data_IF_085222058140
#
_entry.id   IF_085222058140
#
_cell.length_a   1.000
_cell.length_b   1.000
_cell.length_c   1.000
_cell.angle_alpha   90.00
_cell.angle_beta   90.00
_cell.angle_gamma   90.00
#
_symmetry.space_group_name_H-M   'P 1'
#
loop_
_entity.id
_entity.type
_entity.pdbx_description
1 polymer ?
#
# COMPACT_ATOMS: atom_id res chain seq x y z
N UNK A 1 4.18 10.84 -3.02
CA UNK A 1 4.07 11.22 -1.81
C UNK A 1 2.66 10.67 -1.21
N UNK A 2 1.73 12.03 -2.38
CA UNK A 2 0.38 11.50 -1.98
C UNK A 2 -0.12 9.91 -2.03
N UNK A 3 0.59 8.96 -2.39
CA UNK A 3 0.40 7.80 -2.95
C UNK A 3 0.85 6.63 -1.48
N UNK A 4 1.99 7.30 -0.80
CA UNK A 4 2.49 6.91 0.30
C UNK A 4 1.90 7.63 1.75
N UNK A 5 1.51 8.74 1.63
CA UNK A 5 0.45 9.29 2.36
C UNK A 5 -1.14 9.06 2.19
N UNK A 6 -1.57 8.13 2.25
CA UNK A 6 -2.59 7.51 2.35
C UNK A 6 -3.67 7.20 3.60
N UNK A 7 -4.72 6.14 3.40
CA UNK A 7 -5.34 5.91 4.58
C UNK A 7 -4.64 5.30 5.95
N UNK A 8 -3.52 4.63 5.00
CA UNK A 8 -3.12 3.69 5.93
C UNK A 8 -2.47 3.68 7.60
N UNK A 9 -1.52 4.68 7.89
CA UNK A 9 -0.81 5.66 8.94
C UNK A 9 -1.90 5.81 10.09
N UNK A 10 -3.28 6.49 9.33
CA UNK A 10 -4.47 7.12 10.05
C UNK A 10 -5.34 5.60 10.48
N UNK A 11 -5.34 4.69 10.19
CA UNK A 11 -6.05 3.34 10.57
C UNK A 11 -5.18 2.31 11.38
N UNK A 12 -4.03 1.95 10.94
CA UNK A 12 -3.03 1.23 10.71
C UNK A 12 -2.63 1.17 12.50
N UNK A 13 -2.30 2.18 12.93
CA UNK A 13 -1.85 2.17 14.21
C UNK A 13 -2.25 1.43 15.15
N UNK A 14 -3.50 1.43 15.85
CA UNK A 14 -3.95 0.49 16.35
C UNK A 14 -3.65 -1.42 16.41
N UNK A 15 -3.62 -1.34 14.80
CA UNK A 15 -3.56 -2.56 14.73
C UNK A 15 -1.91 -3.44 14.70
N UNK A 16 -1.18 -2.30 14.64
CA UNK A 16 0.25 -2.49 14.66
C UNK A 16 0.77 -2.70 16.45
N UNK A 17 0.07 -1.49 16.98
CA UNK A 17 -0.03 -1.84 19.07
C UNK A 17 -1.07 -3.14 19.22
N UNK A 18 -1.86 -3.39 18.65
CA UNK A 18 -2.22 -4.83 19.05
C UNK A 18 -1.31 -5.70 18.71
N UNK A 19 -0.30 -5.74 17.71
CA UNK A 19 0.10 -7.11 16.93
C UNK A 19 1.49 -7.39 18.61
N UNK A 20 1.83 -6.24 19.46
CA UNK A 20 3.30 -6.48 20.06
C UNK A 20 2.11 -6.14 21.12
N UNK A 21 1.39 -5.41 21.82
CA UNK A 21 0.73 -5.45 22.99
C UNK A 21 1.26 -4.03 23.85
N UNK A 22 1.66 -2.73 22.83
CA UNK A 22 2.38 -2.05 23.46
C UNK A 22 3.36 -0.87 22.46
N UNK A 23 3.60 0.28 23.16
CA UNK A 23 4.52 0.88 21.79
C UNK A 23 5.45 0.59 21.67
N UNK A 24 5.78 -0.58 21.79
CA UNK A 24 7.46 -1.45 21.47
C UNK A 24 6.94 -1.59 19.95
N UNK A 25 5.93 -1.66 19.52
CA UNK A 25 5.09 -1.55 18.13
C UNK A 25 5.53 -0.61 17.36
N UNK A 26 6.38 0.50 17.55
CA UNK A 26 7.38 1.24 16.74
C UNK A 26 7.94 0.67 16.55
N UNK A 27 8.77 -0.44 16.76
CA UNK A 27 10.10 -0.90 16.51
C UNK A 27 9.79 -1.57 14.54
N UNK A 28 8.12 -1.94 14.58
CA UNK A 28 8.06 -2.17 13.40
C UNK A 28 7.63 -0.71 12.56
N UNK A 29 7.19 0.25 12.72
CA UNK A 29 7.65 1.05 11.75
C UNK A 29 9.15 1.53 11.47
N UNK A 30 10.29 1.98 12.47
CA UNK A 30 11.57 1.95 12.89
C UNK A 30 12.31 0.76 11.44
N UNK A 31 12.14 -0.57 12.02
CA UNK A 31 12.65 -1.62 10.61
C UNK A 31 11.30 -1.48 9.03
N UNK A 32 10.57 -1.20 9.48
CA UNK A 32 9.79 -0.98 8.01
C UNK A 32 10.41 -0.15 7.20
N UNK A 33 10.54 1.40 7.81
CA UNK A 33 11.27 2.33 7.44
C UNK A 33 12.77 2.14 6.74
N UNK A 34 13.25 1.07 7.47
CA UNK A 34 14.75 0.72 7.18
C UNK A 34 14.62 0.02 5.71
N UNK A 35 13.74 -1.47 5.95
CA UNK A 35 13.02 -2.41 4.65
C UNK A 35 12.78 -1.33 3.45
N UNK A 36 12.00 -0.43 3.74
CA UNK A 36 11.58 0.52 2.78
C UNK A 36 12.79 1.39 1.80
N UNK A 37 13.63 1.87 2.92
CA UNK A 37 14.70 2.36 2.30
C UNK A 37 15.64 1.36 1.11
N UNK A 38 16.07 -0.16 1.84
CA UNK A 38 16.80 -0.60 1.32
C UNK A 38 15.89 -1.00 0.13
N UNK A 39 14.70 -1.23 -0.04
CA UNK A 39 13.95 -1.89 -1.25
C UNK A 39 13.91 -0.45 -2.43
N UNK A 40 14.00 1.05 -1.65
CA UNK A 40 13.51 2.23 -2.55
C UNK A 40 15.19 2.35 -3.28
N UNK A 41 16.07 1.87 -2.46
CA UNK A 41 17.44 1.76 -3.35
C UNK A 41 17.42 0.45 -4.47
N UNK A 42 17.08 -0.06 -4.69
CA UNK A 42 16.59 -0.98 -5.46
C UNK A 42 15.78 -0.53 -6.65
N UNK A 43 14.77 0.02 -6.30
CA UNK A 43 13.70 0.65 -6.90
C UNK A 43 14.36 2.03 -7.86
N UNK A 44 15.46 2.35 -7.19
CA UNK A 44 16.06 3.84 -7.71
C UNK A 44 16.88 3.28 -8.66
N UNK A 45 17.71 2.62 -8.81
CA UNK A 45 18.38 1.75 -9.81
C UNK A 45 17.65 1.59 -10.55
N UNK A 46 17.15 0.32 -10.70
CA UNK A 46 16.16 -0.25 -11.51
C UNK A 46 15.46 0.83 -12.30
N UNK A 47 14.36 1.94 -12.02
CA UNK A 47 13.80 3.32 -12.54
C UNK A 47 14.81 4.04 -13.29
N UNK A 48 15.65 4.54 -12.62
CA UNK A 48 17.09 5.29 -13.33
C UNK A 48 18.09 4.49 -14.52
N UNK A 49 17.46 3.11 -14.41
CA UNK A 49 18.36 2.25 -15.77
C UNK A 49 17.48 2.03 -16.78
N UNK A 50 15.72 2.06 -16.14
CA UNK A 50 14.55 1.63 -17.36
C UNK A 50 14.21 2.78 -17.35
N UNK A 51 14.23 4.35 -17.41
CA UNK A 51 12.87 4.86 -17.23
C UNK A 51 11.74 4.96 -18.44
N UNK A 52 11.28 3.66 -18.38
CA UNK A 52 9.79 3.15 -19.41
C UNK A 52 8.92 3.21 -18.29
N UNK A 53 7.87 3.53 -19.31
CA UNK A 53 6.21 3.54 -18.35
C UNK A 53 6.05 1.72 -18.05
N UNK A 54 5.47 1.84 -17.47
CA UNK A 54 5.08 0.11 -16.42
C UNK A 54 6.24 0.01 -15.49
N UNK A 55 7.04 0.12 -15.23
CA UNK A 55 7.57 0.25 -13.85
C UNK A 55 8.26 -1.39 -13.68
N UNK A 56 8.28 -2.43 -12.43
CA UNK A 56 7.84 -3.69 -12.29
C UNK A 56 7.68 -4.83 -13.97
N UNK A 57 6.72 -4.00 -14.09
CA UNK A 57 6.56 -5.08 -15.89
C UNK A 57 7.70 -5.23 -16.37
N UNK A 58 8.21 -3.74 -16.54
CA UNK A 58 9.48 -3.54 -17.77
C UNK A 58 10.67 -4.15 -17.12
N UNK A 59 10.95 -3.83 -16.25
CA UNK A 59 11.91 -4.21 -14.83
C UNK A 59 12.05 -5.67 -14.82
N UNK A 60 11.18 -6.61 -14.65
CA UNK A 60 10.85 -7.85 -14.59
C UNK A 60 11.46 -8.69 -16.82
N UNK A 61 10.61 -7.85 -17.27
CA UNK A 61 10.72 -8.19 -18.53
C UNK A 61 12.56 -8.28 -19.17
N UNK A 62 13.09 -6.74 -18.64
CA UNK A 62 14.10 -6.70 -19.29
C UNK A 62 15.48 -7.45 -18.52
N UNK A 63 15.29 -8.11 -16.96
CA UNK A 63 16.12 -9.00 -15.98
C UNK A 63 16.26 -10.32 -16.54
N UNK A 64 15.02 -10.25 -16.83
CA UNK A 64 15.10 -11.60 -16.60
C UNK A 64 14.66 -12.58 -18.55
N UNK A 65 14.18 -11.22 -19.60
CA UNK A 65 14.66 -11.57 -20.81
C UNK A 65 15.66 -10.80 -21.42
N UNK A 66 16.79 -10.68 -20.84
CA UNK A 66 18.13 -10.38 -21.06
C UNK A 66 18.04 -8.89 -22.28
N UNK A 67 18.84 -8.40 -23.07
CA UNK A 67 18.90 -7.15 -23.47
C UNK A 67 17.58 -7.21 -24.05
N UNK A 68 16.82 -5.66 -24.53
CA UNK A 68 15.86 -5.73 -24.83
C UNK A 68 14.66 -6.34 -24.47
N UNK A 69 14.85 -7.08 -23.52
CA UNK A 69 13.37 -7.65 -22.73
C UNK A 69 12.57 -8.83 -23.71
N UNK A 70 13.16 -9.40 -24.39
CA UNK A 70 12.48 -10.31 -25.67
C UNK A 70 12.98 -11.79 -24.91
N UNK A 71 13.67 -11.80 -24.22
CA UNK A 71 13.62 -13.48 -24.00
C UNK A 71 12.50 -14.27 -23.09
N UNK A 72 11.65 -15.44 -23.40
CA UNK A 72 10.91 -15.94 -23.08
C UNK A 72 10.58 -15.70 -21.78
N UNK A 73 11.38 -15.99 -20.60
CA UNK A 73 11.26 -16.12 -19.28
C UNK A 73 11.42 -15.05 -18.66
N UNK A 74 11.75 -13.71 -19.37
CA UNK A 74 11.28 -12.00 -19.04
C UNK A 74 9.60 -12.03 -19.42
N UNK A 75 9.18 -12.50 -20.15
CA UNK A 75 8.14 -11.96 -20.76
C UNK A 75 7.20 -12.48 -19.93
N UNK A 76 7.55 -14.48 -19.68
CA UNK A 76 6.50 -15.02 -19.09
C UNK A 76 6.56 -14.34 -17.32
N UNK A 77 7.36 -14.05 -16.51
CA UNK A 77 7.42 -13.44 -15.09
C UNK A 77 6.92 -12.15 -15.26
N UNK A 78 7.50 -11.19 -16.17
CA UNK A 78 6.79 -9.92 -16.03
C UNK A 78 4.48 -10.06 -16.65
N UNK A 79 4.42 -11.48 -17.41
CA UNK A 79 3.22 -11.81 -17.31
C UNK A 79 2.70 -12.10 -15.42
N UNK A 80 3.83 -12.99 -14.90
CA UNK A 80 2.83 -13.34 -14.12
C UNK A 80 2.79 -12.13 -12.89
N UNK A 81 3.63 -11.14 -13.29
CA UNK A 81 3.91 -9.83 -12.69
C UNK A 81 2.09 -9.59 -12.59
N UNK A 82 1.78 -8.91 -13.93
CA UNK A 82 0.46 -8.14 -14.48
C UNK A 82 -0.62 -9.16 -13.77
N UNK A 83 -0.87 -10.60 -14.00
CA UNK A 83 -1.42 -11.01 -13.64
C UNK A 83 -1.94 -11.10 -11.81
N UNK A 84 -0.47 -11.56 -11.23
CA UNK A 84 -1.24 -10.89 -9.51
C UNK A 84 -1.90 -9.78 -9.68
N UNK A 85 -0.91 -8.44 -10.06
CA UNK A 85 -1.71 -7.07 -10.17
C UNK A 85 -3.07 -7.00 -9.82
N UNK A 86 -3.66 -7.40 -11.35
CA UNK A 86 -5.13 -8.00 -11.23
C UNK A 86 -5.48 -8.03 -9.85
N UNK A 87 -5.00 -8.62 -8.65
CA UNK A 87 -5.38 -8.96 -7.48
C UNK A 87 -5.43 -7.73 -6.41
N UNK A 88 -3.90 -7.89 -6.87
CA UNK A 88 -3.54 -6.80 -5.68
C UNK A 88 -3.62 -5.15 -5.85
N UNK A 89 -3.61 -5.12 -7.12
CA UNK A 89 -4.00 -3.21 -7.11
C UNK A 89 -5.68 -2.97 -6.99
N UNK A 90 -6.29 -3.72 -6.92
CA UNK A 90 -7.72 -3.56 -6.56
C UNK A 90 -7.74 -3.75 -4.82
N UNK A 91 -7.17 -4.61 -4.31
CA UNK A 91 -7.14 -4.96 -3.03
C UNK A 91 -6.24 -3.85 -2.53
N UNK A 92 -5.49 -2.90 -2.97
CA UNK A 92 -5.42 -1.40 -2.78
C UNK A 92 -6.01 -0.53 -2.56
N UNK A 93 -6.91 -0.49 -3.80
CA UNK A 93 -7.98 0.58 -3.93
C UNK A 93 -9.13 0.38 -3.12
N UNK A 94 -9.37 -1.37 -2.17
CA UNK A 94 -9.99 -1.26 -1.65
C UNK A 94 -10.16 -0.74 -0.17
N UNK A 95 -8.93 -1.08 -0.02
CA UNK A 95 -8.57 -0.77 1.46
C UNK A 95 -8.06 0.60 1.66
N UNK A 96 -8.01 1.30 0.94
CA UNK A 96 -8.43 2.95 0.95
C UNK A 96 -9.83 3.17 1.01
N UNK A 97 -10.70 2.69 0.45
CA UNK A 97 -12.02 2.76 0.35
C UNK A 97 -12.64 1.86 1.77
N UNK A 98 -12.15 1.12 2.29
CA UNK A 98 -12.89 0.53 3.75
C UNK A 98 -12.41 1.50 4.92
N UNK A 99 -11.02 1.88 5.04
CA UNK A 99 -10.51 2.97 5.54
C UNK A 99 -11.30 4.31 5.76
N UNK A 100 -11.52 4.78 4.69
CA UNK A 100 -12.51 6.22 3.85
C UNK A 100 -14.09 5.48 5.36
N UNK A 101 -14.71 4.27 4.45
CA UNK A 101 -15.91 4.06 5.23
C UNK A 101 -15.64 3.71 6.93
N UNK A 102 -14.71 3.23 7.28
CA UNK A 102 -14.23 3.63 8.63
C UNK A 102 -14.63 5.17 9.42
N UNK A 103 -14.30 6.03 8.84
CA UNK A 103 -14.22 7.49 9.21
C UNK A 103 -15.60 8.01 8.98
N UNK A 104 -16.43 7.56 7.98
CA UNK A 104 -17.26 7.98 7.53
C UNK A 104 -18.48 7.22 8.20
N UNK A 105 -18.48 6.13 9.42
CA UNK A 105 -19.17 5.73 10.27
C UNK A 105 -19.33 6.58 11.35
N UNK A 106 -17.60 7.11 11.54
CA UNK A 106 -17.89 7.80 13.34
C UNK A 106 -18.13 8.90 12.77
N UNK A 107 -18.63 9.63 11.88
CA UNK A 107 -19.26 10.70 11.55
C UNK A 107 -21.01 10.68 11.42
N UNK A 108 -20.95 9.62 11.02
CA UNK A 108 -22.53 9.08 10.72
C UNK A 108 -22.52 8.06 11.51
N UNK A 109 -23.01 7.87 13.19
CA UNK A 109 -22.82 6.23 13.75
C UNK A 109 -24.11 5.76 13.41
N UNK A 110 -25.21 6.10 12.71
CA UNK A 110 -26.16 5.14 12.50
C UNK A 110 -25.75 4.47 11.39
N UNK A 111 -25.23 4.36 10.51
CA UNK A 111 -24.16 3.86 9.24
C UNK A 111 -23.85 2.83 9.99
N UNK A 112 -22.76 2.61 11.08
CA UNK A 112 -22.41 1.50 11.95
C UNK A 112 -23.83 0.93 12.25
N UNK A 113 -24.48 1.27 12.90
CA UNK A 113 -25.44 0.75 13.65
C UNK A 113 -26.03 -0.22 12.70
N UNK A 114 -26.35 0.00 11.88
CA UNK A 114 -27.32 -0.52 10.53
C UNK A 114 -27.13 -1.84 10.21
N UNK A 115 -28.01 -2.49 10.16
CA UNK A 115 -27.57 -4.42 10.04
C UNK A 115 -26.55 -4.77 8.90
N UNK A 116 -25.61 -5.13 9.63
CA UNK A 116 -24.61 -5.88 8.57
C UNK A 116 -24.69 -7.16 8.46
N UNK A 117 -24.81 -7.53 7.86
CA UNK A 117 -24.93 -8.80 7.40
C UNK A 117 -23.37 -9.67 6.70
N UNK A 118 -22.76 -10.21 8.55
CA UNK A 118 -21.30 -10.80 8.22
C UNK A 118 -21.25 -12.14 8.50
N UNK A 119 -20.78 -12.63 7.12
CA UNK A 119 -20.79 -14.46 6.89
C UNK A 119 -19.32 -14.79 6.51
N UNK A 120 -19.26 -15.74 7.47
CA UNK A 120 -17.90 -16.38 6.91
C UNK A 120 -17.96 -17.27 5.47
N UNK A 121 -16.87 -16.89 5.31
CA UNK A 121 -16.86 -17.58 3.99
C UNK A 121 -15.55 -18.18 3.81
N UNK A 122 -15.93 -19.74 4.05
CA UNK A 122 -14.99 -21.16 4.13
C UNK A 122 -14.59 -21.66 2.68
N UNK A 123 -13.78 -21.28 2.15
CA UNK A 123 -13.24 -21.73 0.86
C UNK A 123 -11.97 -22.92 0.89
N UNK A 124 -11.76 -23.97 0.61
CA UNK A 124 -10.60 -24.51 1.14
C UNK A 124 -9.50 -24.63 2.31
N UNK A 125 -10.34 -24.56 3.60
CA UNK A 125 -9.38 -24.09 4.63
C UNK A 125 -9.67 -22.54 5.00
N UNK A 126 -9.47 -21.45 4.11
CA UNK A 126 -9.86 -20.21 4.26
C UNK A 126 -10.33 -19.61 5.22
N UNK A 127 -10.81 -18.75 6.03
CA UNK A 127 -12.17 -18.26 6.41
C UNK A 127 -11.98 -16.62 6.15
N UNK A 128 -12.69 -16.39 5.42
CA UNK A 128 -12.85 -15.01 5.00
C UNK A 128 -13.62 -14.29 5.54
N UNK A 129 -13.75 -12.98 6.51
CA UNK A 129 -15.34 -12.63 6.46
C UNK A 129 -15.74 -11.39 5.78
N UNK A 130 -16.80 -11.60 5.23
CA UNK A 130 -17.75 -11.23 4.12
C UNK A 130 -18.56 -10.40 4.97
N UNK A 131 -18.80 -9.02 4.59
CA UNK A 131 -19.22 -8.50 5.40
C UNK A 131 -20.44 -7.13 3.99
N UNK A 132 -21.35 -7.09 4.80
CA UNK A 132 -22.74 -6.66 3.65
C UNK A 132 -23.42 -5.29 4.32
N UNK A 133 -22.88 -3.78 4.40
CA UNK A 133 -23.35 -3.23 5.01
C UNK A 133 -24.14 -2.00 5.12
N UNK A 134 -24.08 -0.40 5.38
CA UNK A 134 -24.13 0.95 5.00
C UNK A 134 -22.71 1.16 4.64
N UNK A 135 -21.37 0.93 5.79
CA UNK A 135 -20.40 1.20 5.76
C UNK A 135 -19.87 0.21 4.08
N UNK A 136 -20.15 -0.90 3.49
CA UNK A 136 -19.65 -1.02 2.47
C UNK A 136 -20.05 -0.78 1.38
N UNK A 137 -21.19 -0.13 1.23
CA UNK A 137 -21.87 0.79 0.48
C UNK A 137 -20.84 2.25 0.35
N UNK A 138 -20.60 2.49 1.48
CA UNK A 138 -19.80 3.85 1.05
C UNK A 138 -18.46 3.74 0.64
N UNK A 139 -17.87 2.75 1.33
CA UNK A 139 -16.58 2.07 0.29
C UNK A 139 -16.96 1.97 -1.18
N UNK A 140 -17.93 1.44 -1.89
CA UNK A 140 -17.93 1.00 -2.85
C UNK A 140 -18.10 2.22 -3.96
N UNK A 141 -18.89 3.45 -2.92
CA UNK A 141 -19.65 4.64 -3.55
C UNK A 141 -18.05 5.59 -3.97
N UNK A 142 -17.49 5.68 -2.88
CA UNK A 142 -16.32 6.35 -3.05
C UNK A 142 -15.14 5.67 -4.19
N UNK A 143 -15.36 4.03 -4.59
CA UNK A 143 -14.63 3.46 -5.32
C UNK A 143 -15.31 4.38 -7.28
N UNK A 144 -16.92 4.15 -7.07
CA UNK A 144 -17.30 4.56 -7.63
C UNK A 144 -17.10 6.09 -8.32
N UNK A 145 -17.08 6.74 -7.32
CA UNK A 145 -16.87 8.18 -7.62
C UNK A 145 -15.32 8.68 -7.67
N UNK A 146 -14.81 8.08 -7.65
CA UNK A 146 -13.26 7.83 -7.86
C UNK A 146 -12.70 7.64 -9.71
N UNK A 147 -13.26 6.12 -9.58
CA UNK A 147 -13.58 6.10 -11.10
C UNK A 147 -14.30 6.97 -12.28
N UNK A 148 -15.52 7.67 -11.76
CA UNK A 148 -16.47 8.40 -12.27
C UNK A 148 -15.13 9.78 -12.57
N UNK A 149 -14.61 10.39 -11.84
CA UNK A 149 -13.68 11.14 -11.78
C UNK A 149 -12.70 10.78 -13.13
N UNK A 150 -12.51 9.77 -12.64
CA UNK A 150 -10.78 9.59 -13.31
C UNK A 150 -11.39 9.43 -15.24
N UNK A 151 -12.83 8.79 -15.10
CA UNK A 151 -13.21 8.69 -16.88
C UNK A 151 -13.76 9.88 -17.27
N UNK A 152 -13.79 10.59 -16.51
CA UNK A 152 -14.63 12.11 -17.64
C UNK A 152 -13.34 12.60 -17.93
N UNK A 153 -12.14 12.65 -17.37
CA UNK A 153 -11.18 12.85 -17.31
C UNK A 153 -10.72 14.24 -17.09
N UNK A 154 -10.76 15.02 -16.03
CA UNK A 154 -10.66 16.11 -15.36
C UNK A 154 -9.52 17.41 -16.03
N UNK A 155 -10.00 18.00 -16.69
CA UNK A 155 -9.75 19.51 -16.62
C UNK A 155 -8.87 19.93 -15.84
N UNK A 156 -8.18 19.76 -15.32
CA UNK A 156 -7.44 20.51 -14.17
C UNK A 156 -7.05 19.40 -13.07
N UNK A 157 -7.12 18.09 -13.63
CA UNK A 157 -6.48 17.33 -12.23
C UNK A 157 -5.00 17.68 -11.76
N UNK A 158 -4.46 18.29 -11.97
CA UNK A 158 -3.04 18.94 -11.21
C UNK A 158 -3.79 19.85 -10.09
N UNK A 159 -4.82 20.49 -10.50
CA UNK A 159 -5.42 21.74 -9.30
C UNK A 159 -5.98 20.83 -8.34
N UNK A 160 -6.74 19.30 -8.75
CA UNK A 160 -7.73 18.55 -7.12
C UNK A 160 -6.29 17.87 -6.77
N UNK A 161 -5.18 17.12 -7.47
CA UNK A 161 -3.89 16.81 -6.78
C UNK A 161 -3.61 17.61 -5.78
N UNK A 162 -3.63 18.69 -6.26
CA UNK A 162 -2.32 19.85 -5.58
C UNK A 162 -3.60 20.56 -4.13
N UNK A 163 -4.62 20.49 -3.93
CA UNK A 163 -6.02 20.47 -3.45
C UNK A 163 -5.85 19.42 -2.33
N UNK A 164 -6.01 18.25 -2.94
CA UNK A 164 -5.69 17.37 -2.19
C UNK A 164 -4.17 16.96 -0.78
N UNK A 165 -3.41 16.87 -1.63
CA UNK A 165 -2.07 17.34 -1.01
C UNK A 165 -1.79 18.20 -0.17
N UNK A 166 -2.33 19.58 -0.45
CA UNK A 166 -2.64 20.73 0.96
C UNK A 166 -3.17 20.22 1.85
N UNK A 167 -4.48 19.52 1.51
CA UNK A 167 -5.27 19.10 2.49
C UNK A 167 -4.46 17.80 3.79
N UNK A 168 -3.82 17.02 2.87
CA UNK A 168 -2.85 15.95 3.78
C UNK A 168 -2.02 16.05 4.61
N UNK A 169 -1.31 17.56 3.56
CA UNK A 169 -0.21 17.95 4.65
C UNK A 169 -1.04 19.28 5.86
N UNK A 170 -1.91 19.66 5.66
CA UNK A 170 -2.55 20.18 6.81
C UNK A 170 -2.73 18.94 8.20
N UNK A 171 -3.54 18.22 7.39
CA UNK A 171 -3.95 17.16 8.77
C UNK A 171 -2.66 16.65 9.50
N UNK A 172 -1.87 16.62 8.82
CA UNK A 172 -0.66 16.10 9.31
C UNK A 172 0.27 17.04 10.12
N UNK A 173 -0.06 18.15 9.76
CA UNK A 173 0.70 19.45 10.17
C UNK A 173 -0.22 19.74 11.37
N UNK A 174 -1.54 19.38 11.76
CA UNK A 174 -2.31 19.43 12.58
C UNK A 174 -2.06 18.75 13.32
N UNK A 175 -1.87 17.36 13.07
CA UNK A 175 -1.94 15.85 14.02
C UNK A 175 -0.20 16.14 15.05
N UNK A 176 0.59 16.97 14.33
CA UNK A 176 1.74 17.49 14.85
C UNK A 176 1.67 18.29 15.71
N UNK A 177 1.32 18.78 15.99
CA UNK A 177 0.94 20.75 16.70
C UNK A 177 0.16 20.23 17.69
N UNK A 178 -0.63 19.85 17.75
CA UNK A 178 -1.72 19.09 18.44
C UNK A 178 -0.74 18.14 19.60
N UNK A 179 0.08 17.03 18.84
CA UNK A 179 0.68 16.25 20.04
C UNK A 179 1.75 17.06 20.92
N UNK A 180 2.18 18.01 19.99
CA UNK A 180 3.55 18.67 20.97
C UNK A 180 2.59 19.42 21.79
N UNK A 181 1.21 20.29 21.92
CA UNK A 181 0.93 21.24 22.59
C UNK A 181 -0.28 20.54 23.67
N UNK A 182 -0.14 19.28 23.36
CA UNK A 182 -1.11 18.95 24.30
C UNK A 182 -0.83 17.14 24.35
N UNK A 183 0.43 17.12 24.14
CA UNK A 183 0.90 15.56 24.36
C UNK A 183 1.86 15.72 25.61
N UNK A 184 1.58 14.63 26.07
CA UNK A 184 2.51 14.05 27.04
C UNK A 184 3.80 13.10 26.60
N UNK A 185 5.15 13.45 26.36
CA UNK A 185 6.01 12.48 25.82
C UNK A 185 6.11 11.11 26.44
N UNK A 186 6.05 11.47 27.94
CA UNK A 186 6.62 10.43 28.46
C UNK A 186 5.38 8.86 28.44
N UNK A 187 3.93 9.58 28.02
CA UNK A 187 3.41 8.39 27.87
C UNK A 187 3.52 7.22 26.34
N UNK A 188 3.74 8.24 25.40
CA UNK A 188 4.42 7.70 24.62
C UNK A 188 4.97 6.35 24.74
N UNK A 189 6.13 6.37 25.51
CA UNK A 189 7.26 5.77 25.90
C UNK A 189 6.89 4.78 26.90
N UNK A 190 5.39 4.77 27.71
CA UNK A 190 5.29 4.04 28.35
C UNK A 190 4.93 2.39 28.37
N UNK A 191 6.52 1.43 28.08
CA UNK A 191 6.07 -0.35 27.70
C UNK A 191 5.51 -0.83 28.88
N UNK A 192 4.94 -1.94 27.99
CA UNK A 192 4.54 -2.92 29.50
C UNK A 192 5.88 -3.62 30.12
N UNK A 193 5.30 -4.46 31.36
CA UNK A 193 6.71 -5.57 31.71
C UNK A 193 7.00 -6.43 30.55
N UNK A 194 8.45 -6.74 30.29
CA UNK A 194 8.65 -7.49 29.45
C UNK A 194 8.69 -6.85 27.70
N UNK A 195 8.27 -5.86 27.69
CA UNK A 195 8.12 -5.62 26.60
C UNK A 195 9.41 -5.68 25.15
N UNK A 196 10.59 -5.98 25.53
CA UNK A 196 11.53 -6.40 24.84
C UNK A 196 12.41 -7.86 24.98
N UNK A 197 11.62 -8.60 25.50
CA UNK A 197 12.08 -9.83 26.09
C UNK A 197 11.77 -10.82 24.49
N UNK A 198 13.20 -11.30 24.25
CA UNK A 198 13.45 -11.76 22.93
C UNK A 198 13.01 -13.15 22.99
N UNK A 199 11.40 -13.39 23.07
CA UNK A 199 10.77 -14.71 23.29
C UNK A 199 9.76 -14.68 22.09
N UNK A 200 9.76 -15.98 21.37
CA UNK A 200 8.87 -16.14 20.01
C UNK A 200 7.44 -15.19 19.70
N UNK A 201 6.64 -15.02 20.72
CA UNK A 201 5.57 -14.32 20.55
C UNK A 201 6.08 -12.50 20.19
N UNK A 202 7.18 -11.95 20.92
CA UNK A 202 7.87 -10.73 20.41
C UNK A 202 8.23 -10.66 19.06
N UNK A 203 9.00 -11.71 18.51
CA UNK A 203 9.62 -11.90 16.79
C UNK A 203 8.37 -11.93 16.28
N UNK A 204 7.11 -12.99 16.36
CA UNK A 204 5.92 -13.16 15.79
C UNK A 204 5.44 -11.30 15.69
N UNK A 205 4.97 -10.73 16.90
CA UNK A 205 4.52 -9.33 16.59
C UNK A 205 5.13 -8.81 15.81
N UNK A 206 6.33 -8.53 15.94
CA UNK A 206 7.45 -7.70 15.30
C UNK A 206 7.19 -8.14 13.81
N UNK A 207 7.52 -9.55 13.71
CA UNK A 207 7.31 -9.24 11.77
C UNK A 207 5.89 -8.89 11.45
N UNK A 208 4.53 -9.27 11.88
CA UNK A 208 3.17 -8.50 12.01
C UNK A 208 3.12 -7.43 12.01
N UNK A 209 3.74 -6.28 12.91
CA UNK A 209 3.64 -4.92 13.17
C UNK A 209 4.62 -4.39 11.51
N UNK A 210 5.87 -5.04 11.51
CA UNK A 210 6.84 -4.75 10.27
C UNK A 210 5.80 -5.05 9.12
N UNK A 211 5.25 -6.12 8.61
CA UNK A 211 4.12 -5.77 7.44
C UNK A 211 2.99 -5.05 7.28
N UNK A 212 2.29 -4.44 8.85
CA UNK A 212 1.66 -3.50 8.61
C UNK A 212 2.33 -1.94 8.37
N UNK A 213 3.01 -1.94 9.23
CA UNK A 213 4.32 -0.91 8.27
C UNK A 213 4.79 -0.35 7.12
N UNK A 214 5.25 -1.56 6.45
CA UNK A 214 5.79 -1.97 4.80
C UNK A 214 4.61 -1.90 4.40
N UNK A 215 3.03 -2.09 4.56
CA UNK A 215 1.98 -1.70 4.09
C UNK A 215 1.94 0.17 3.77
N UNK A 216 2.34 0.39 4.82
CA UNK A 216 1.73 2.02 4.78
C UNK A 216 3.15 3.06 4.06
N UNK A 217 3.95 2.16 4.06
CA UNK A 217 5.33 2.92 3.83
C UNK A 217 5.05 2.46 1.78
N UNK A 218 4.11 2.22 1.34
CA UNK A 218 4.52 1.77 -0.13
C UNK A 218 3.66 2.98 -0.88
N UNK A 219 4.49 2.80 -2.06
CA UNK A 219 3.77 3.86 -2.84
C UNK A 219 5.01 4.69 -3.60
N UNK A 220 6.24 4.76 -2.87
CA UNK A 220 7.00 5.49 -2.89
C UNK A 220 7.76 5.33 -4.95
N UNK A 221 7.53 3.89 -4.98
CA UNK A 221 7.60 3.38 -6.27
C UNK A 221 6.76 3.81 -7.58
N UNK A 222 5.54 4.05 -7.02
CA UNK A 222 4.11 4.29 -8.37
C UNK A 222 5.24 5.43 -8.86
N UNK A 223 6.15 6.13 -8.80
CA UNK A 223 6.40 7.22 -10.23
C UNK A 223 7.46 6.71 -11.19
N UNK A 224 7.90 5.12 -10.66
CA UNK A 224 8.48 4.20 -11.99
C UNK A 224 7.32 3.81 -12.77
N UNK A 225 5.88 3.89 -12.55
CA UNK A 225 4.90 3.38 -13.35
C UNK A 225 4.90 4.86 -14.37
N UNK A 226 5.34 6.02 -14.09
CA UNK A 226 4.81 6.99 -15.02
C UNK A 226 6.29 7.29 -15.99
N UNK A 227 7.27 6.38 -15.83
CA UNK A 227 8.56 6.37 -16.02
C UNK A 227 9.12 7.58 -17.43
N UNK A 228 8.03 6.99 -18.44
CA UNK A 228 8.07 7.74 -19.33
C UNK A 228 7.54 9.00 -19.79
N UNK A 229 6.64 9.42 -18.59
CA UNK A 229 6.17 10.96 -18.56
C UNK A 229 6.74 11.47 -17.77
N UNK A 230 7.63 11.40 -16.87
CA UNK A 230 8.78 12.14 -15.89
C UNK A 230 9.46 12.59 -16.71
N UNK A 231 10.11 14.21 -16.73
CA UNK A 231 11.20 14.57 -17.06
C UNK A 231 12.07 14.36 -16.48
N UNK A 232 13.53 14.16 -17.54
CA UNK A 232 14.87 13.69 -16.65
C UNK A 232 14.51 12.90 -15.61
N UNK A 233 13.61 11.51 -15.95
CA UNK A 233 13.41 10.10 -15.18
C UNK A 233 14.96 9.85 -14.81
N UNK A 234 16.12 9.20 -15.10
CA UNK A 234 16.81 9.36 -14.66
C UNK A 234 17.66 9.46 -13.50
N UNK A 235 17.16 11.24 -13.20
CA UNK A 235 17.48 11.78 -11.97
C UNK A 235 16.83 11.58 -11.00
N UNK A 236 15.18 12.34 -11.75
CA UNK A 236 13.76 12.36 -10.74
C UNK A 236 13.58 11.21 -10.19
N UNK A 237 13.43 10.10 -10.67
CA UNK A 237 12.76 8.92 -10.07
C UNK A 237 13.64 8.69 -8.79
N UNK A 238 15.00 8.65 -8.85
CA UNK A 238 15.82 8.17 -7.53
C UNK A 238 15.52 9.47 -6.34
N UNK A 239 15.35 10.26 -6.71
CA UNK A 239 15.97 11.27 -5.69
C UNK A 239 13.82 11.08 -5.27
N UNK A 240 12.95 11.37 -6.24
CA UNK A 240 11.72 11.20 -5.66
C UNK A 240 11.39 9.95 -4.35
N UNK A 241 12.14 8.86 -5.10
CA UNK A 241 11.86 7.84 -4.20
C UNK A 241 12.15 7.79 -2.57
N UNK A 242 13.38 8.41 -3.02
CA UNK A 242 14.49 8.22 -1.71
C UNK A 242 13.91 9.40 -0.85
N UNK A 243 13.57 10.48 -1.09
CA UNK A 243 13.43 12.03 -0.23
C UNK A 243 11.68 11.58 -0.08
N UNK A 244 11.23 10.84 -0.52
CA UNK A 244 9.87 10.08 0.21
C UNK A 244 9.69 9.38 1.12
N UNK A 245 10.64 8.21 0.99
CA UNK A 245 10.48 7.46 1.78
C UNK A 245 11.02 8.34 3.12
N UNK A 246 12.04 8.90 3.14
CA UNK A 246 12.76 9.37 4.56
C UNK A 246 11.60 10.57 4.94
N UNK A 247 11.18 11.70 4.02
CA UNK A 247 10.34 12.48 4.86
C UNK A 247 9.04 11.83 5.74
N UNK A 248 8.78 10.57 4.76
CA UNK A 248 7.39 9.85 4.92
C UNK A 248 7.59 9.10 6.30
N UNK A 249 8.92 8.42 6.52
CA UNK A 249 9.40 7.74 7.56
C UNK A 249 9.43 8.97 9.06
N UNK A 250 10.10 10.04 8.62
CA UNK A 250 10.14 10.73 9.83
C UNK A 250 8.80 11.20 10.17
N UNK A 251 7.42 11.63 9.14
CA UNK A 251 6.23 11.94 9.46
C UNK A 251 5.56 11.14 10.00
N UNK A 252 5.29 9.65 9.59
CA UNK A 252 4.35 8.68 10.71
C UNK A 252 5.22 8.37 11.67
N UNK A 253 6.73 8.57 12.24
CA UNK A 253 7.09 7.82 13.35
C UNK A 253 6.79 9.41 14.29
N UNK A 254 6.98 10.45 13.65
CA UNK A 254 6.57 11.38 14.59
C UNK A 254 5.11 11.89 15.01
N UNK A 255 4.36 11.25 13.79
CA UNK A 255 3.00 11.34 14.60
C UNK A 255 1.97 10.18 14.84
N UNK A 256 2.82 9.23 14.95
CA UNK A 256 2.23 7.87 15.92
C UNK A 256 2.89 8.41 17.24
N UNK A 257 3.74 9.03 17.48
CA UNK A 257 4.19 9.40 18.68
C UNK A 257 3.66 10.67 19.17
N UNK A 258 3.51 11.45 18.51
CA UNK A 258 2.32 12.68 19.10
C UNK A 258 0.89 11.84 19.11
N UNK A 259 0.17 10.98 18.55
CA UNK A 259 -0.76 10.01 18.64
C UNK A 259 -0.99 9.79 20.50
N UNK A 260 0.56 8.56 20.31
CA UNK A 260 0.47 8.14 21.85
C UNK A 260 0.74 9.05 22.91
N UNK A 261 1.36 9.79 22.68
CA UNK A 261 1.89 11.16 24.05
C UNK A 261 0.20 11.63 24.19
N UNK A 262 -1.06 11.33 23.68
CA UNK A 262 -2.17 12.11 24.20
C UNK A 262 -3.01 10.85 24.53
N UNK A 263 -3.10 9.49 23.72
CA UNK A 263 -3.88 8.85 24.34
C UNK A 263 -3.01 7.47 24.35
N UNK A 264 -3.79 7.04 25.67
CA UNK A 264 -2.65 6.21 26.27
C UNK A 264 -2.91 4.75 24.92
N UNK A 265 -1.59 4.00 25.46
CA UNK A 265 -1.71 2.79 24.43
C UNK A 265 -3.05 1.70 24.88
N UNK A 266 -3.18 1.43 25.90
CA UNK A 266 -4.31 0.54 26.84
C UNK A 266 -5.75 1.13 25.92
N UNK A 267 -5.60 2.26 26.10
CA UNK A 267 -7.31 2.77 25.67
C UNK A 267 -6.93 2.88 23.89
N UNK A 268 -6.39 2.17 23.38
CA UNK A 268 -6.47 2.07 21.63
C UNK A 268 -6.65 0.42 21.63
N UNK A 269 -5.79 -0.05 22.33
CA UNK A 269 -5.68 -1.47 22.43
C UNK A 269 -6.82 -2.35 23.07
N UNK A 270 -7.00 -2.03 23.87
CA UNK A 270 -8.04 -2.38 24.98
C UNK A 270 -8.96 -2.24 24.92
N UNK A 271 -9.93 -0.98 23.88
CA UNK A 271 -10.79 0.00 24.02
C UNK A 271 -12.24 -0.83 23.39
N UNK A 272 -13.01 -1.40 24.32
CA UNK A 272 -14.44 -2.05 23.97
C UNK A 272 -15.12 -1.20 22.40
N UNK A 273 -14.91 0.15 22.59
CA UNK A 273 -15.51 0.92 21.67
C UNK A 273 -15.11 1.16 20.62
N UNK A 274 -15.37 0.16 19.20
CA UNK A 274 -15.19 0.18 17.96
C UNK A 274 -14.60 1.58 17.19
N UNK A 275 -14.98 2.35 17.73
CA UNK A 275 -14.77 4.24 17.04
C UNK A 275 -13.92 4.69 17.57
N UNK A 276 -12.94 4.07 18.67
CA UNK A 276 -11.85 4.75 18.94
C UNK A 276 -10.73 3.94 18.17
N UNK A 277 -11.22 2.75 17.77
CA UNK A 277 -9.91 1.51 17.54
C UNK A 277 -10.05 2.01 15.53
N UNK A 278 -11.22 2.21 15.02
CA UNK A 278 -11.71 2.14 13.78
C UNK A 278 -10.91 4.04 13.28
N UNK A 279 -11.39 4.89 13.89
CA UNK A 279 -11.51 6.44 14.14
C UNK A 279 -10.34 7.24 14.63
N UNK A 280 -9.49 6.23 14.83
CA UNK A 280 -8.36 6.74 15.98
C UNK A 280 -7.65 8.48 15.93
N UNK A 281 -7.91 8.86 14.71
CA UNK A 281 -7.17 10.16 14.80
C UNK A 281 -8.23 11.29 15.10
N UNK A 282 -9.31 10.72 14.56
CA UNK A 282 -10.91 11.39 15.50
C UNK A 282 -10.68 11.35 17.10
N UNK A 283 -10.77 10.16 17.84
CA UNK A 283 -10.45 10.67 18.99
C UNK A 283 -9.41 10.96 19.45
N UNK A 284 -8.36 10.89 19.10
CA UNK A 284 -6.93 11.41 19.23
C UNK A 284 -7.00 12.93 19.20
N UNK A 285 -7.91 13.80 18.90
CA UNK A 285 -8.57 15.24 18.52
C UNK A 285 -9.63 14.98 19.97
N UNK A 286 -10.56 14.72 19.46
CA UNK A 286 -11.64 14.37 20.84
C UNK A 286 -10.85 14.85 22.52
N UNK A 287 -9.89 13.89 22.95
CA UNK A 287 -8.88 13.78 23.93
C UNK A 287 -8.24 14.58 24.33
N UNK A 288 -7.73 15.31 22.82
CA UNK A 288 -6.76 16.55 23.01
C UNK A 288 -7.04 18.01 23.48
N UNK A 289 -8.00 18.15 22.85
CA UNK A 289 -9.24 19.53 23.38
C UNK A 289 -10.20 19.38 24.17
N UNK A 290 -10.54 18.18 24.44
CA UNK A 290 -11.89 17.87 25.82
C UNK A 290 -12.93 18.40 24.96
N UNK A 291 -13.88 18.12 26.37
CA UNK A 291 -15.44 17.73 25.78
C UNK A 291 -16.26 19.21 25.11
N UNK A 292 -15.24 20.29 25.29
CA UNK A 292 -16.23 21.70 24.72
C UNK A 292 -15.80 21.06 23.20
N UNK A 293 -14.48 21.31 22.58
CA UNK A 293 -14.15 21.29 21.17
C UNK A 293 -13.77 20.44 20.32
N UNK A 294 -13.29 19.15 21.36
CA UNK A 294 -12.26 18.06 20.95
C UNK A 294 -14.08 17.24 19.44
N UNK A 295 -15.00 16.97 20.10
CA UNK A 295 -15.91 16.41 18.88
C UNK A 295 -16.40 17.29 17.98
N UNK A 296 -16.57 18.28 18.19
CA UNK A 296 -16.20 19.19 16.21
C UNK A 296 -14.79 19.23 15.85
N UNK A 297 -14.26 18.98 16.70
CA UNK A 297 -12.25 18.81 15.80
C UNK A 297 -12.29 17.38 15.10
N UNK A 298 -12.97 16.58 15.79
CA UNK A 298 -12.98 15.23 15.94
C UNK A 298 -13.26 15.11 14.77
N UNK A 299 -14.26 15.74 13.79
CA UNK A 299 -15.27 15.24 12.78
C UNK A 299 -14.50 16.12 11.93
N UNK A 300 -13.82 17.04 12.10
CA UNK A 300 -13.18 17.86 11.03
C UNK A 300 -11.82 16.88 10.70
N UNK A 301 -11.07 16.89 11.40
CA UNK A 301 -9.87 15.45 11.10
C UNK A 301 -10.73 14.28 10.62
N UNK A 302 -12.09 13.56 11.30
CA UNK A 302 -12.07 12.62 10.33
C UNK A 302 -12.65 13.04 8.72
N UNK A 303 -13.13 14.08 8.52
CA UNK A 303 -13.18 14.51 7.16
C UNK A 303 -12.23 14.91 5.99
N UNK A 304 -10.88 15.38 7.31
CA UNK A 304 -9.50 15.50 6.56
C UNK A 304 -9.37 13.98 6.18
N UNK A 305 -9.06 12.95 6.96
CA UNK A 305 -8.45 11.74 6.67
C UNK A 305 -9.35 11.30 5.56
N UNK A 306 -10.30 11.22 5.65
CA UNK A 306 -11.24 10.76 4.32
C UNK A 306 -11.02 11.21 2.98
N UNK A 307 -10.62 12.91 2.72
CA UNK A 307 -10.13 13.79 1.85
C UNK A 307 -8.56 12.39 1.40
N UNK A 308 -7.80 12.86 2.41
CA UNK A 308 -6.82 12.23 2.62
C UNK A 308 -6.66 10.19 1.74
N UNK A 309 -7.72 9.29 2.23
CA UNK A 309 -7.92 7.89 1.83
C UNK A 309 -8.36 8.12 0.65
N UNK A 310 -9.12 9.51 -0.21
CA UNK A 310 -10.07 9.39 -1.33
C UNK A 310 -8.60 9.87 -2.11
N UNK A 311 -7.53 10.63 -1.95
CA UNK A 311 -6.54 11.18 -2.67
C UNK A 311 -5.69 9.93 -2.63
N UNK A 312 -5.61 8.89 -1.81
CA UNK A 312 -4.56 7.85 -2.38
C UNK A 312 -5.46 7.20 -2.93
N UNK A 313 -6.62 6.78 -2.92
CA UNK A 313 -7.39 5.75 -3.71
C UNK A 313 -7.42 6.64 -5.55
N UNK A 314 -7.38 7.75 -5.02
CA UNK A 314 -7.66 8.38 -6.89
C UNK A 314 -6.18 8.34 -7.58
N UNK A 315 -5.02 7.98 -6.65
CA UNK A 315 -3.68 8.13 -7.05
C UNK A 315 -3.83 6.76 -7.72
N UNK A 316 -3.40 5.88 -6.81
CA UNK A 316 -3.59 4.65 -7.28
C UNK A 316 -4.53 4.11 -8.60
N UNK A 317 -6.01 4.15 -8.55
CA UNK A 317 -6.46 4.03 -10.10
C UNK A 317 -5.76 4.63 -10.78
N UNK A 318 -4.98 5.91 -11.09
CA UNK A 318 -3.91 6.71 -11.78
C UNK A 318 -3.22 5.77 -12.52
N UNK A 319 -2.32 5.41 -11.50
CA UNK A 319 -0.80 4.85 -11.38
C UNK A 319 -1.43 3.33 -12.04
N UNK A 320 -2.26 2.76 -11.31
CA UNK A 320 -1.89 1.08 -11.83
C UNK A 320 -2.92 1.15 -13.24
N UNK A 321 -3.53 1.94 -13.72
CA UNK A 321 -4.30 1.36 -14.76
C UNK A 321 -3.74 1.47 -16.04
N UNK A 322 -2.57 2.12 -15.86
CA UNK A 322 -1.10 2.32 -16.92
C UNK A 322 -0.80 1.14 -16.77
N UNK A 323 -0.31 0.25 -16.13
CA UNK A 323 0.55 -1.00 -16.29
C UNK A 323 -0.17 -2.24 -16.85
N UNK A 324 -1.66 -2.55 -17.16
CA UNK A 324 -2.13 -3.59 -17.90
C UNK A 324 -1.95 -2.94 -19.43
N UNK A 325 -2.25 -2.03 -19.34
CA UNK A 325 -2.13 -0.80 -20.57
C UNK A 325 -1.10 -1.25 -21.82
N UNK A 326 0.11 -0.91 -20.55
CA UNK A 326 2.18 -1.14 -21.46
C UNK A 326 1.69 -2.50 -21.87
N UNK A 327 1.79 -3.22 -20.72
CA UNK A 327 1.92 -4.98 -21.28
C UNK A 327 0.96 -5.13 -22.22
N UNK A 328 -0.33 -4.80 -22.71
CA UNK A 328 -0.87 -5.17 -23.69
C UNK A 328 -0.43 -4.43 -24.91
N UNK A 329 -0.10 -3.30 -25.25
CA UNK A 329 1.26 -2.23 -26.16
C UNK A 329 1.58 -3.37 -26.32
N UNK A 330 2.99 -3.87 -25.43
CA UNK A 330 3.90 -5.00 -25.62
C UNK A 330 3.80 -6.48 -26.09
N UNK A 331 1.76 -6.53 -26.33
CA UNK A 331 1.82 -7.97 -26.84
C UNK A 331 1.56 -8.85 -25.71
N UNK A 332 1.75 -8.38 -24.19
CA UNK A 332 2.32 -9.58 -23.03
C UNK A 332 1.34 -9.66 -22.41
N UNK A 333 0.02 -9.31 -22.58
CA UNK A 333 -1.11 -8.90 -22.09
C UNK A 333 -2.45 -9.17 -22.91
N UNK A 334 -3.69 -9.13 -22.41
CA UNK A 334 -4.78 -9.40 -23.47
C UNK A 334 -5.03 -7.91 -23.89
N UNK A 335 -4.89 -7.95 -25.70
CA UNK A 335 -5.30 -7.30 -26.39
C UNK A 335 -6.34 -6.07 -25.85
N UNK A 336 -7.45 -6.56 -25.39
CA UNK A 336 -8.53 -5.39 -24.86
C UNK A 336 -7.94 -4.10 -24.41
N UNK A 337 -7.19 -4.66 -23.20
CA UNK A 337 -6.21 -3.19 -22.27
C UNK A 337 -5.51 -2.64 -22.82
N UNK A 338 -4.95 -2.97 -24.20
CA UNK A 338 -4.39 -1.77 -24.80
C UNK A 338 -5.26 -0.70 -25.71
N UNK A 339 -6.61 -0.93 -25.14
CA UNK A 339 -7.37 0.78 -25.78
C UNK A 339 -7.43 1.47 -25.16
N UNK A 340 -7.53 2.71 -25.78
CA UNK A 340 -7.54 4.02 -24.97
C UNK A 340 -8.74 4.85 -25.11
N UNK A 341 -9.60 5.32 -24.23
CA UNK A 341 -10.34 6.49 -24.18
C UNK A 341 -10.10 7.66 -25.08
N UNK A 342 -11.40 8.31 -25.78
CA UNK A 342 -10.97 9.40 -26.53
C UNK A 342 -10.16 10.66 -26.12
N UNK A 343 -9.98 11.04 -24.91
CA UNK A 343 -8.99 11.19 -23.89
C UNK A 343 -7.85 10.76 -23.37
N UNK A 344 -7.35 9.63 -24.32
CA UNK A 344 -6.03 8.95 -24.29
C UNK A 344 -5.86 8.31 -22.61
N UNK A 345 -6.37 8.08 -22.12
CA UNK A 345 -6.49 7.34 -20.45
C UNK A 345 -6.72 5.59 -21.15
N UNK A 346 -6.03 4.63 -20.55
CA UNK A 346 -6.55 3.75 -20.46
C UNK A 346 -8.02 3.10 -19.52
N UNK A 347 -9.15 3.36 -20.42
CA UNK A 347 -10.41 3.28 -19.44
C UNK A 347 -10.21 1.38 -19.21
N UNK A 348 -10.23 0.81 -20.16
CA UNK A 348 -10.76 -0.74 -19.87
C UNK A 348 -9.82 -1.00 -18.64
N UNK A 349 -8.40 -0.96 -18.49
CA UNK A 349 -8.03 -0.97 -17.52
C UNK A 349 -8.24 -0.57 -16.23
N UNK A 350 -8.84 0.65 -15.81
CA UNK A 350 -9.44 1.46 -14.95
C UNK A 350 -10.89 1.00 -14.79
N UNK A 351 -11.70 1.13 -15.28
CA UNK A 351 -12.95 -0.23 -15.13
C UNK A 351 -13.00 -1.56 -14.64
N UNK A 352 -12.00 -2.33 -15.26
CA UNK A 352 -12.06 -3.48 -14.38
C UNK A 352 -11.20 -3.18 -13.05
N UNK A 353 -10.33 -2.51 -12.61
CA UNK A 353 -9.51 -1.93 -11.43
C UNK A 353 -10.61 -1.77 -10.20
N UNK A 354 -11.99 -0.85 -10.85
CA UNK A 354 -12.68 -0.28 -9.70
C UNK A 354 -13.78 -1.45 -9.76
N UNK A 355 -14.22 -2.02 -10.54
CA UNK A 355 -14.73 -3.26 -10.53
C UNK A 355 -14.90 -4.28 -9.70
N UNK A 356 -13.30 -4.82 -9.69
CA UNK A 356 -12.34 -5.56 -9.06
C UNK A 356 -12.41 -5.18 -7.55
N UNK A 357 -12.01 -3.81 -7.44
CA UNK A 357 -11.81 -2.97 -6.20
C UNK A 357 -13.35 -3.40 -5.89
N UNK A 358 -14.25 -2.77 -6.02
CA UNK A 358 -15.92 -3.09 -5.32
C UNK A 358 -16.37 -4.39 -4.53
N UNK A 359 -15.55 -5.67 -5.97
CA UNK A 359 -15.32 -7.02 -5.37
C UNK A 359 -15.05 -6.96 -3.27
N UNK A 360 -13.58 -6.41 -3.61
CA UNK A 360 -13.06 -6.43 -2.35
C UNK A 360 -13.14 -5.79 -1.04
N UNK A 361 -14.04 -4.96 -1.39
CA UNK A 361 -14.72 -3.91 -0.51
C UNK A 361 -16.18 -4.81 0.46
N UNK A 362 -16.21 -5.74 0.31
CA UNK A 362 -16.56 -6.61 1.10
C UNK A 362 -16.34 -6.95 2.30
N UNK A 363 -14.89 -7.34 2.11
CA UNK A 363 -13.75 -8.27 2.99
C UNK A 363 -13.53 -7.52 4.33
N UNK A 364 -12.72 -7.65 5.25
CA UNK A 364 -12.18 -7.06 6.19
C UNK A 364 -11.26 -6.47 5.94
N UNK A 365 -11.22 -5.45 6.47
CA UNK A 365 -9.48 -4.58 6.58
C UNK A 365 -7.96 -5.17 6.61
N UNK A 366 -8.11 -6.04 7.54
CA UNK A 366 -6.98 -6.90 7.88
C UNK A 366 -6.68 -8.23 6.63
N UNK A 367 -7.73 -8.62 6.49
CA UNK A 367 -7.77 -9.71 4.85
C UNK A 367 -6.99 -8.87 4.12
N UNK A 368 -7.56 -7.95 3.50
CA UNK A 368 -7.28 -7.35 2.45
C UNK A 368 -6.04 -6.87 2.58
N UNK A 369 -5.38 -6.33 3.28
CA UNK A 369 -4.13 -6.21 3.90
C UNK A 369 -3.46 -7.19 3.60
N UNK A 370 -3.37 -8.40 4.28
CA UNK A 370 -2.63 -9.70 4.43
C UNK A 370 -2.30 -9.92 2.86
N UNK A 371 -3.67 -10.43 2.11
CA UNK A 371 -3.69 -11.06 1.04
C UNK A 371 -2.87 -9.77 -0.16
N UNK A 372 -3.28 -8.47 -0.06
CA UNK A 372 -1.81 -7.77 -0.97
C UNK A 372 -0.61 -7.78 -0.83
N UNK A 373 -0.16 -7.74 0.87
CA UNK A 373 1.33 -7.78 0.98
C UNK A 373 2.16 -9.08 0.55
N UNK A 374 1.36 -9.86 0.80
CA UNK A 374 1.69 -11.25 0.33
C UNK A 374 2.35 -11.36 -1.07
N UNK A 375 0.44 -11.21 -1.79
CA UNK A 375 1.15 -11.66 -3.33
C UNK A 375 2.20 -10.55 -4.25
N UNK A 376 2.55 -9.11 -3.45
CA UNK A 376 3.51 -8.17 -3.88
C UNK A 376 4.79 -8.66 -3.36
N UNK A 377 4.67 -9.00 -2.03
CA UNK A 377 6.29 -9.45 -1.73
C UNK A 377 7.04 -10.76 -2.73
N UNK A 378 5.98 -11.82 -2.82
CA UNK A 378 6.58 -12.73 -3.64
C UNK A 378 7.19 -12.31 -4.79
N UNK A 379 5.98 -11.63 -5.64
CA UNK A 379 6.22 -11.56 -7.04
C UNK A 379 6.54 -10.07 -7.63
N UNK A 380 6.91 -9.37 -6.72
CA UNK A 380 7.21 -7.91 -7.48
C UNK A 380 8.29 -7.48 -6.80
N UNK A 381 8.62 -7.46 -5.29
CA UNK A 381 9.68 -7.43 -4.22
C UNK A 381 10.83 -8.24 -4.73
N UNK A 382 10.74 -9.84 -4.35
CA UNK A 382 11.79 -10.40 -4.22
C UNK A 382 12.22 -10.71 -5.32
N UNK A 383 11.11 -10.82 -6.26
CA UNK A 383 11.97 -10.64 -7.79
C UNK A 383 12.95 -10.08 -8.39
N UNK A 384 12.43 -8.65 -7.86
CA UNK A 384 13.32 -7.41 -8.20
C UNK A 384 14.72 -7.64 -7.50
N UNK A 385 14.24 -7.77 -6.22
CA UNK A 385 15.92 -7.51 -5.37
C UNK A 385 16.86 -8.39 -6.08
N UNK A 386 16.28 -10.37 -6.22
CA UNK A 386 17.77 -10.99 -7.19
C UNK A 386 17.37 -10.37 -7.95
N UNK A 387 16.92 -9.90 -8.61
CA UNK A 387 16.51 -9.40 -10.16
C UNK A 387 17.91 -8.49 -10.64
N UNK A 388 17.79 -7.87 -9.78
CA UNK A 388 18.72 -6.30 -9.61
C UNK A 388 20.11 -7.43 -9.15
N UNK A 389 20.61 -8.09 -8.62
CA UNK A 389 21.68 -8.31 -8.17
C UNK A 389 22.27 -9.21 -9.74
N UNK A 390 21.36 -10.11 -10.40
CA UNK A 390 21.58 -10.79 -11.67
C UNK A 390 22.13 -9.81 -12.82
N UNK A 391 20.85 -8.99 -12.82
CA UNK A 391 21.12 -7.80 -13.79
C UNK A 391 22.62 -7.56 -13.91
N UNK A 392 23.11 -7.23 -12.66
CA UNK A 392 24.36 -6.39 -12.48
C UNK A 392 25.79 -7.34 -13.08
N UNK A 393 25.46 -8.91 -13.10
CA UNK A 393 25.75 -9.66 -13.25
C UNK A 393 26.02 -10.12 -14.65
N UNK A 394 24.96 -9.95 -15.64
CA UNK A 394 24.83 -10.24 -16.74
C UNK A 394 24.22 -8.99 -17.74
N UNK A 395 24.39 -7.62 -17.62
CA UNK A 395 24.59 -6.40 -18.09
C UNK A 395 24.85 -5.96 -17.42
N UNK A 396 26.52 -6.37 -17.27
CA UNK A 396 27.43 -5.08 -16.69
C UNK A 396 27.57 -3.92 -17.32
N UNK A 397 27.62 -3.47 -18.69
CA UNK A 397 27.84 -3.11 -19.47
C UNK A 397 26.49 -1.48 -19.67
N UNK A 398 25.53 -1.79 -19.02
CA UNK A 398 23.96 -1.01 -18.65
C UNK A 398 24.42 -0.20 -18.32
N UNK A 399 24.37 1.13 -18.33
CA UNK A 399 23.92 2.35 -17.98
C UNK A 399 23.39 2.45 -16.96
N UNK A 400 23.75 2.81 -15.55
CA UNK A 400 23.25 3.28 -14.27
C UNK A 400 23.25 4.51 -14.05
N UNK A 401 22.39 5.04 -14.15
CA UNK A 401 22.64 6.91 -13.80
C UNK A 401 22.57 6.78 -12.21
N UNK A 402 21.86 6.13 -11.48
CA UNK A 402 21.88 6.09 -10.24
C UNK A 402 22.31 4.46 -10.06
N UNK A 403 23.08 4.50 -8.49
CA UNK A 403 23.85 3.08 -8.01
C UNK A 403 23.03 2.63 -6.79
N UNK A 404 23.17 1.60 -6.43
CA UNK A 404 22.61 1.66 -4.91
C UNK A 404 24.06 1.81 -4.12
N UNK A 405 23.18 2.18 -2.87
CA UNK A 405 24.52 2.44 -2.66
C UNK A 405 24.83 1.33 -1.32
N UNK A 406 26.48 1.21 -0.83
CA UNK A 406 26.94 -0.19 0.14
C UNK A 406 26.50 -1.33 -0.69
N UNK A 407 25.96 -1.39 -1.96
CA UNK A 407 25.87 -2.68 -2.99
C UNK A 407 26.78 -3.99 -2.32
N UNK A 408 26.33 -5.07 -2.20
CA UNK A 408 24.91 -5.60 -2.78
C UNK A 408 24.46 -5.73 -0.78
N UNK A 409 24.60 -4.92 -0.04
CA UNK A 409 23.69 -4.92 1.06
C UNK A 409 22.22 -4.94 1.32
N UNK A 410 21.93 -3.45 1.00
CA UNK A 410 20.81 -3.43 0.61
C UNK A 410 19.65 -4.38 0.17
N UNK A 411 19.72 -4.09 -1.50
CA UNK A 411 18.95 -6.16 -1.54
C UNK A 411 18.80 -6.80 -1.24
N UNK A 412 19.88 -7.59 -0.07
CA UNK A 412 20.09 -8.46 0.38
C UNK A 412 19.21 -8.58 1.83
N UNK A 413 19.55 -7.06 2.56
CA UNK A 413 18.64 -6.85 3.74
C UNK A 413 17.18 -6.92 3.15
N UNK A 414 16.57 -5.94 2.21
CA UNK A 414 15.45 -5.92 1.51
C UNK A 414 15.21 -7.48 1.60
N UNK A 415 15.49 -8.09 1.01
CA UNK A 415 14.94 -9.95 0.78
C UNK A 415 14.86 -10.57 2.04
N UNK A 416 15.89 -10.55 3.01
CA UNK A 416 15.56 -11.07 4.55
C UNK A 416 14.69 -10.54 4.70
N UNK A 417 14.30 -9.15 5.32
CA UNK A 417 13.67 -8.36 5.47
C UNK A 417 12.21 -9.15 5.46
N UNK A 418 11.88 -9.10 4.20
CA UNK A 418 10.60 -9.59 3.12
C UNK A 418 10.30 -10.75 3.37
N UNK A 419 11.80 -11.89 3.34
CA UNK A 419 11.33 -13.59 4.01
C UNK A 419 10.86 -13.46 5.40
N UNK A 420 11.42 -12.69 6.28
CA UNK A 420 11.54 -12.38 7.34
C UNK A 420 9.73 -12.13 7.94
N UNK A 421 9.17 -11.25 7.10
CA UNK A 421 7.64 -10.54 7.37
C UNK A 421 6.97 -12.02 6.70
N UNK A 422 7.20 -12.67 5.66
CA UNK A 422 6.34 -13.90 5.15
C UNK A 422 6.23 -14.83 6.47
N UNK A 423 7.55 -14.95 6.66
CA UNK A 423 7.88 -16.55 7.15
C UNK A 423 6.95 -16.04 9.13
N UNK A 424 7.13 -15.33 9.71
CA UNK A 424 6.25 -15.06 11.02
C UNK A 424 4.71 -14.67 10.75
N UNK A 425 4.36 -14.88 9.93
CA UNK A 425 3.36 -14.97 9.42
C UNK A 425 2.22 -16.21 10.57
N UNK A 426 1.49 -15.90 10.99
CA UNK A 426 0.25 -17.17 11.54
C UNK A 426 -0.41 -17.44 10.77
N UNK A 427 -0.74 -17.35 9.70
CA UNK A 427 -1.16 -18.01 8.68
C UNK A 427 -0.70 -18.47 6.79
N UNK A 428 1.01 -18.56 7.18
CA UNK A 428 2.05 -18.20 6.46
C UNK A 428 1.57 -19.46 5.38
N UNK A 429 1.25 -20.34 5.71
CA UNK A 429 1.31 -21.74 4.78
C UNK A 429 -0.15 -21.76 3.88
N UNK A 430 -0.80 -21.11 4.70
CA UNK A 430 -2.01 -21.31 3.82
C UNK A 430 -1.84 -19.68 3.06
N UNK A 431 -1.44 -18.36 3.38
CA UNK A 431 -1.47 -17.19 2.11
C UNK A 431 -0.80 -17.81 1.19
N UNK A 432 0.77 -18.81 1.49
CA UNK A 432 1.89 -19.17 0.33
C UNK A 432 0.88 -19.80 -0.67
N UNK A 433 0.08 -20.88 -0.06
CA UNK A 433 -0.89 -21.69 -0.72
C UNK A 433 -2.01 -20.73 -1.55
N UNK A 434 -1.92 -19.94 -1.40
CA UNK A 434 -3.53 -18.71 -2.18
C UNK A 434 -2.52 -18.46 -3.16
N UNK A 435 -1.07 -18.17 -2.92
CA UNK A 435 -0.72 -17.18 -3.93
C UNK A 435 0.13 -17.87 -4.70
N UNK A 436 0.35 -19.35 -4.23
CA UNK A 436 0.98 -20.54 -5.30
C UNK A 436 -0.39 -20.64 -6.68
N UNK A 437 -1.40 -20.48 -6.13
CA UNK A 437 -2.48 -20.82 -7.02
C UNK A 437 -2.32 -19.87 -8.12
N UNK A 438 -2.79 -18.13 -7.51
CA UNK A 438 -2.41 -17.35 -8.38
C UNK A 438 -1.24 -17.49 -9.57
N UNK A 439 -0.37 -17.82 -8.93
CA UNK A 439 1.01 -18.66 -9.59
C UNK A 439 0.86 -19.58 -10.87
N UNK A 440 0.08 -20.25 -10.53
CA UNK A 440 0.12 -21.48 -10.91
C UNK A 440 -1.45 -21.28 -12.20
N UNK A 441 -2.21 -20.60 -11.96
CA UNK A 441 -3.58 -19.94 -12.59
C UNK A 441 -2.96 -19.26 -13.86
N UNK A 442 -2.06 -18.36 -13.52
CA UNK A 442 -1.50 -17.52 -13.90
C UNK A 442 -0.57 -17.77 -15.43
N UNK A 443 0.54 -19.05 -14.93
CA UNK A 443 1.11 -19.82 -15.29
C UNK A 443 0.41 -20.56 -17.27
N UNK A 444 -1.01 -21.15 -16.57
CA UNK A 444 -1.36 -22.00 -16.98
C UNK A 444 -2.53 -20.94 -18.32
N UNK A 445 -2.54 -19.90 -17.66
CA UNK A 445 -3.47 -18.60 -18.90
C UNK A 445 -2.38 -18.40 -19.50
N UNK A 446 -0.86 -18.10 -19.46
CA UNK A 446 0.19 -17.94 -19.86
C UNK A 446 0.16 -18.98 -21.02
N UNK A 447 0.73 -20.19 -20.68
CA UNK A 447 0.74 -21.24 -21.84
C UNK A 447 -0.32 -21.10 -22.88
N UNK A 448 -1.77 -21.28 -22.56
CA UNK A 448 -3.09 -21.56 -23.33
C UNK A 448 -3.25 -20.21 -24.16
N UNK A 449 -2.58 -18.92 -23.31
CA UNK A 449 -2.35 -18.13 -24.82
C UNK A 449 -1.65 -18.18 -26.05
N UNK A 450 0.07 -18.53 -25.16
CA UNK A 450 0.55 -18.88 -26.33
C UNK A 450 0.26 -19.73 -27.58
N UNK A 451 -0.45 -21.16 -26.91
CA UNK A 451 -0.62 -22.35 -27.71
C UNK A 451 -2.03 -21.33 -28.79
N UNK A 452 -2.82 -20.65 -28.55
CA UNK A 452 -3.79 -19.65 -29.29
C UNK A 452 -2.63 -18.94 -30.24
N UNK A 453 -1.88 -18.13 -29.69
CA UNK A 453 -0.69 -17.25 -31.13
C UNK A 453 0.25 -18.02 -32.14
N UNK A 454 0.58 -19.53 -31.43
CA UNK A 454 0.95 -20.14 -32.87
C UNK A 454 0.13 -21.05 -33.63
#
# INVERSE_FOLDING_TARGET
>A
MLDMIGVGPFITLPLILAAMGGPQAMLGWILGAGLALCDGLVWAELGAAMPEAGGSYAFLRTIYGGPGGRGGAGRFIAFLFIFQLTFSAPLSVASGCIGLSQYAAYLWPRLAAGHTSARMLHVGGYSAGVAAGPETLIAIAAVLVAVFLLYRGLTGLRVVTAVMWCAVMTLIAWILLTGVTHGHLRQAFTFPPGAFAPTPPFFMGLGSAMLIATYDYWGYYNITFLGGEVKDAARTVPRAILISIALVAMLYLAMNISVLAVLPWQGIVGAHDLNARRAVIATFMEAAYGPNMGPALGKVAAVLVMVTAFASVFSLLLGYSRIPYAAARDGNYFRVFGRLHRNGFPHVSLLMLGAAAICFCFFSLADVIAALVVLRILLQFLMQHVGVIYLRRTQPEMKRPFRIWLYPLPPVLATVGFVYILLERANFQREILGAGVVILVGTAIYAGRNRLKA
#
